data_IF_471909500510
#
_entry.id   IF_471909500510
#
_cell.length_a   1.000
_cell.length_b   1.000
_cell.length_c   1.000
_cell.angle_alpha   90.00
_cell.angle_beta   90.00
_cell.angle_gamma   90.00
#
_symmetry.space_group_name_H-M   'P 1'
#
loop_
_entity.id
_entity.type
_entity.pdbx_description
1 polymer ?
#
# COMPACT_ATOMS: atom_id res chain seq x y z
N UNK A 1 -13.75 -2.12 -1.42
CA UNK A 1 -14.72 -1.75 -2.55
C UNK A 1 -15.12 -0.60 -2.95
N UNK A 2 -15.45 0.18 -2.03
CA UNK A 2 -15.79 1.35 -2.49
C UNK A 2 -14.94 2.45 -2.60
N UNK A 3 -13.64 2.27 -1.93
CA UNK A 3 -12.21 3.34 -1.97
C UNK A 3 -12.54 3.43 -3.19
N UNK A 4 -11.80 1.79 -3.58
CA UNK A 4 -11.28 1.39 -4.88
C UNK A 4 -11.77 1.95 -6.36
N UNK A 5 -13.64 1.60 -5.89
CA UNK A 5 -14.12 2.42 -6.99
C UNK A 5 -13.88 4.23 -6.96
N UNK A 6 -13.71 5.51 -6.04
CA UNK A 6 -13.63 6.35 -5.88
C UNK A 6 -12.38 6.50 -6.74
N UNK A 7 -10.90 6.03 -5.82
CA UNK A 7 -9.68 5.85 -6.47
C UNK A 7 -9.23 5.79 -8.07
N UNK A 8 -10.17 4.84 -8.57
CA UNK A 8 -10.33 4.69 -10.06
C UNK A 8 -11.08 5.97 -10.76
N UNK A 9 -11.97 5.72 -10.43
CA UNK A 9 -12.92 7.35 -10.62
C UNK A 9 -12.05 8.34 -10.91
N UNK A 10 -11.67 9.17 -10.10
CA UNK A 10 -10.69 10.13 -9.51
C UNK A 10 -9.51 9.74 -10.66
N UNK A 11 -8.79 8.52 -10.85
CA UNK A 11 -7.66 8.54 -11.52
C UNK A 11 -7.96 8.75 -13.20
N UNK A 12 -9.13 8.03 -13.66
CA UNK A 12 -9.37 7.92 -14.84
C UNK A 12 -10.47 9.07 -15.74
N UNK A 13 -11.20 10.00 -14.76
CA UNK A 13 -11.85 10.96 -14.82
C UNK A 13 -11.53 12.36 -14.62
N UNK A 14 -11.04 12.44 -13.37
CA UNK A 14 -10.48 13.60 -13.14
C UNK A 14 -8.77 13.99 -13.63
N UNK A 15 -8.27 13.06 -12.79
CA UNK A 15 -6.58 13.47 -13.01
C UNK A 15 -6.12 12.58 -15.04
N UNK A 16 -7.06 11.91 -15.44
CA UNK A 16 -6.76 10.99 -17.10
C UNK A 16 -5.43 10.64 -17.20
N UNK A 17 -5.54 9.68 -16.11
CA UNK A 17 -4.62 8.84 -15.96
C UNK A 17 -5.04 7.51 -16.31
N UNK A 18 -4.56 6.64 -17.38
CA UNK A 18 -4.84 5.62 -18.27
C UNK A 18 -3.99 4.18 -17.48
N UNK A 19 -2.78 4.38 -17.81
CA UNK A 19 -1.69 3.61 -17.14
C UNK A 19 -2.50 2.81 -15.46
N UNK A 20 -2.11 1.61 -15.83
CA UNK A 20 -2.42 1.28 -13.98
C UNK A 20 -1.49 1.79 -12.94
N UNK A 21 -0.35 2.37 -12.62
CA UNK A 21 0.24 3.43 -12.03
C UNK A 21 1.16 4.48 -13.07
N UNK A 22 1.37 5.09 -12.52
CA UNK A 22 1.89 6.66 -13.40
C UNK A 22 2.57 7.18 -12.25
N UNK A 23 4.13 7.80 -13.03
CA UNK A 23 4.76 9.03 -12.17
C UNK A 23 3.45 10.26 -11.25
N UNK A 24 3.48 10.71 -10.13
CA UNK A 24 2.72 11.24 -9.76
C UNK A 24 1.40 10.94 -9.05
N UNK A 25 1.20 9.12 -9.02
CA UNK A 25 0.00 8.92 -8.36
C UNK A 25 0.83 8.71 -7.38
N UNK A 26 -0.70 8.57 -6.06
CA UNK A 26 -0.78 8.59 -4.53
C UNK A 26 -1.42 7.86 -4.04
N UNK A 27 -0.16 7.01 -3.25
CA UNK A 27 -0.32 5.72 -2.58
C UNK A 27 -0.20 6.07 -1.49
N UNK A 28 -0.75 5.21 -0.74
CA UNK A 28 -0.98 4.34 0.68
C UNK A 28 -0.33 3.74 1.57
N UNK A 29 0.21 3.33 1.93
CA UNK A 29 1.52 2.19 2.66
C UNK A 29 0.13 1.41 3.52
N UNK A 30 0.26 0.39 2.96
CA UNK A 30 -0.71 -0.76 3.43
C UNK A 30 -0.96 -1.37 4.70
N UNK A 31 0.80 -1.68 5.03
CA UNK A 31 1.56 -2.37 6.01
C UNK A 31 2.82 -1.77 6.56
N UNK A 32 2.99 -1.53 7.96
CA UNK A 32 3.87 -1.50 7.91
C UNK A 32 5.52 -2.04 7.45
N UNK A 33 6.44 -0.79 7.29
CA UNK A 33 7.54 -1.69 6.26
C UNK A 33 9.04 -1.22 7.06
N UNK A 34 9.93 -1.50 7.53
CA UNK A 34 10.96 -1.67 8.42
C UNK A 34 12.79 -1.85 7.48
N UNK A 35 12.09 -2.50 6.31
CA UNK A 35 13.35 -2.78 5.38
C UNK A 35 14.19 -2.00 4.33
N UNK A 36 12.70 -1.51 3.87
CA UNK A 36 13.29 0.16 2.86
C UNK A 36 13.76 1.76 3.73
N UNK A 37 13.22 1.36 5.26
CA UNK A 37 14.35 2.41 5.74
C UNK A 37 15.36 2.16 6.61
N UNK A 38 15.90 1.23 6.37
CA UNK A 38 17.10 0.81 7.24
C UNK A 38 18.65 1.29 6.43
N UNK A 39 18.62 2.39 5.29
CA UNK A 39 19.54 3.01 4.67
C UNK A 39 19.23 4.56 5.06
N UNK A 40 18.18 4.85 5.76
CA UNK A 40 18.18 6.52 6.16
C UNK A 40 17.88 6.60 7.52
N UNK A 41 19.03 7.60 8.04
CA UNK A 41 18.63 8.21 8.95
C UNK A 41 17.14 9.04 9.39
N UNK A 42 16.46 8.90 10.63
CA UNK A 42 15.68 9.54 11.05
C UNK A 42 14.25 8.62 10.22
N UNK A 43 14.43 7.72 9.88
CA UNK A 43 13.06 7.28 8.89
C UNK A 43 12.98 5.81 9.87
N UNK A 44 12.30 5.75 10.77
CA UNK A 44 12.18 3.96 11.37
C UNK A 44 11.85 3.28 11.24
N UNK A 45 10.79 3.26 10.31
CA UNK A 45 9.57 2.64 9.04
C UNK A 45 8.81 3.35 8.72
N UNK A 46 8.05 2.63 7.20
CA UNK A 46 7.02 3.30 6.85
C UNK A 46 5.96 2.93 7.19
N UNK A 47 5.04 3.95 8.03
CA UNK A 47 3.93 3.02 8.67
C UNK A 47 2.59 3.22 7.70
N UNK A 48 1.96 2.41 8.19
CA UNK A 48 0.02 2.02 7.95
C UNK A 48 -0.07 3.29 7.63
N UNK A 49 -0.57 3.82 6.45
CA UNK A 49 -1.46 4.92 6.29
C UNK A 49 -0.69 5.72 6.24
N UNK A 50 0.75 6.23 5.72
CA UNK A 50 1.62 7.19 5.39
C UNK A 50 1.45 7.58 3.84
N UNK A 51 1.41 8.57 3.38
CA UNK A 51 0.59 8.73 1.78
C UNK A 51 1.75 9.00 0.92
N UNK A 52 2.70 8.50 0.16
CA UNK A 52 3.90 8.90 -0.56
C UNK A 52 3.12 8.84 -2.15
N UNK A 53 4.10 9.98 -3.18
CA UNK A 53 3.75 10.16 -4.63
C UNK A 53 5.16 9.19 -5.09
N UNK A 54 4.67 8.84 -6.46
CA UNK A 54 5.33 8.44 -7.37
C UNK A 54 6.03 9.48 -7.98
N UNK A 55 7.38 9.53 -7.70
CA UNK A 55 8.03 10.45 -8.52
C UNK A 55 8.70 9.70 -9.71
N UNK A 56 9.05 8.59 -9.65
CA UNK A 56 9.56 7.41 -11.08
C UNK A 56 9.13 6.40 -10.62
N UNK A 57 8.85 5.44 -11.57
CA UNK A 57 8.52 4.19 -11.97
C UNK A 57 9.33 3.61 -12.75
N UNK A 58 10.27 1.85 -12.92
CA UNK A 58 10.63 1.73 -13.67
C UNK A 58 11.02 0.38 -13.26
N UNK A 59 11.11 -0.59 -14.16
CA UNK A 59 11.63 -2.26 -14.40
C UNK A 59 10.40 -2.76 -13.86
N UNK A 60 9.22 -2.66 -14.47
CA UNK A 60 8.16 -3.35 -14.12
C UNK A 60 8.46 -4.54 -14.37
N UNK A 61 8.49 -5.80 -13.46
CA UNK A 61 8.66 -6.99 -14.05
C UNK A 61 7.80 -8.19 -12.73
N UNK A 62 7.64 -9.27 -13.60
CA UNK A 62 6.99 -10.39 -13.11
C UNK A 62 8.12 -11.43 -12.40
N UNK A 63 8.31 -11.69 -11.02
CA UNK A 63 8.49 -12.55 -10.52
C UNK A 63 7.81 -13.44 -9.45
N UNK A 64 8.09 -14.73 -9.53
CA UNK A 64 7.19 -15.79 -8.28
C UNK A 64 5.80 -15.26 -8.68
N UNK A 65 5.42 -15.19 -9.91
CA UNK A 65 3.91 -14.99 -10.42
C UNK A 65 3.50 -13.93 -10.26
N UNK A 66 3.93 -13.41 -9.92
CA UNK A 66 3.41 -11.58 -9.20
C UNK A 66 4.22 -10.40 -9.65
N UNK A 67 3.73 -9.47 -9.32
CA UNK A 67 4.33 -8.45 -10.54
C UNK A 67 4.71 -6.74 -9.67
N UNK A 68 5.97 -6.54 -9.31
CA UNK A 68 6.63 -5.35 -8.99
C UNK A 68 7.20 -4.52 -9.98
N UNK A 69 7.74 -3.56 -8.99
CA UNK A 69 7.95 -2.51 -9.93
C UNK A 69 9.18 -1.32 -8.81
N UNK A 70 9.84 -0.89 -9.05
CA UNK A 70 11.06 -0.22 -8.81
C UNK A 70 10.66 1.04 -8.31
N UNK A 71 10.52 1.81 -7.95
CA UNK A 71 9.92 3.03 -7.35
C UNK A 71 10.40 4.15 -6.43
N UNK A 72 11.08 5.33 -7.25
CA UNK A 72 11.37 6.40 -6.06
C UNK A 72 9.97 6.81 -5.16
N UNK A 73 10.10 7.28 -4.64
CA UNK A 73 8.68 7.63 -3.65
C UNK A 73 9.07 8.90 -2.48
N UNK A 74 8.21 9.75 -2.41
CA UNK A 74 8.47 10.94 -1.73
C UNK A 74 7.56 11.25 -0.57
N UNK A 75 7.15 11.31 0.30
CA UNK A 75 6.47 11.43 1.36
C UNK A 75 6.09 12.96 0.99
N UNK A 76 4.82 12.49 1.26
CA UNK A 76 3.60 13.95 1.15
C UNK A 76 3.43 14.72 2.57
N UNK A 77 3.79 14.24 3.75
CA UNK A 77 3.68 14.62 5.15
C UNK A 77 5.34 15.16 5.47
N UNK A 78 6.33 14.61 5.06
CA UNK A 78 7.86 14.85 5.56
C UNK A 78 8.57 14.61 4.10
N UNK A 79 9.82 15.65 4.52
CA UNK A 79 10.70 15.66 3.48
C UNK A 79 11.60 14.68 3.37
N UNK A 80 11.32 13.36 2.66
CA UNK A 80 12.13 12.84 2.61
C UNK A 80 12.00 11.63 1.36
N UNK A 81 12.62 10.97 0.50
CA UNK A 81 12.57 10.21 -0.62
C UNK A 81 12.76 9.11 -0.90
N UNK A 82 12.38 7.86 -0.68
CA UNK A 82 13.22 6.80 -0.29
C UNK A 82 12.85 5.81 -2.06
N UNK A 83 13.84 4.65 -2.31
CA UNK A 83 13.87 3.78 -3.43
C UNK A 83 13.32 2.82 -2.72
N UNK A 84 12.48 2.11 -3.52
CA UNK A 84 11.71 0.83 -2.79
C UNK A 84 10.91 0.35 -3.82
N UNK A 85 10.79 -1.24 -3.59
CA UNK A 85 9.66 -2.24 -5.09
C UNK A 85 8.53 -2.10 -4.26
N UNK A 86 7.52 -1.76 -4.89
CA UNK A 86 6.20 -1.81 -4.95
C UNK A 86 5.70 -2.96 -5.53
N UNK A 87 5.09 -3.49 -5.00
CA UNK A 87 3.96 -4.94 -5.53
C UNK A 87 2.95 -4.25 -5.81
N UNK A 88 2.90 -4.69 -7.00
CA UNK A 88 1.98 -3.57 -8.23
C UNK A 88 0.03 -4.60 -7.70
N UNK A 89 0.18 -6.25 -7.18
CA UNK A 89 -0.71 -6.80 -7.18
C UNK A 89 -1.83 -6.40 -6.11
N UNK A 90 -0.71 -5.83 -5.06
CA UNK A 90 -1.67 -5.45 -3.72
C UNK A 90 -2.37 -4.07 -4.28
N UNK A 91 -2.20 -3.13 -4.66
CA UNK A 91 -2.89 -1.90 -5.09
C UNK A 91 -4.60 -2.02 -5.18
N UNK A 92 -4.56 -3.12 -6.08
CA UNK A 92 -6.22 -3.41 -6.23
C UNK A 92 -7.04 -4.18 -5.28
N UNK A 93 -5.96 -4.81 -4.32
CA UNK A 93 -6.48 -5.77 -3.34
C UNK A 93 -7.81 -5.32 -2.31
N UNK A 94 -8.64 -5.91 -2.37
CA UNK A 94 -9.85 -6.10 -1.61
C UNK A 94 -10.16 -5.62 -0.04
N UNK A 95 -8.84 -6.43 0.19
CA UNK A 95 -8.39 -6.97 1.76
C UNK A 95 -7.67 -6.63 2.68
N UNK A 96 -7.07 -6.65 3.67
CA UNK A 96 -5.63 -7.14 4.16
C UNK A 96 -5.25 -8.89 4.15
N UNK A 97 -6.71 -9.44 4.32
CA UNK A 97 -6.69 -10.90 4.45
C UNK A 97 -6.47 -11.16 3.36
N UNK A 98 -6.66 -10.71 1.99
CA UNK A 98 -5.79 -11.28 0.30
C UNK A 98 -4.54 -11.02 0.46
N UNK A 99 -4.27 -9.54 1.20
CA UNK A 99 -2.59 -9.97 0.92
C UNK A 99 -1.82 -10.42 1.40
N UNK A 100 -2.46 -10.64 3.10
CA UNK A 100 -2.11 -11.95 3.69
C UNK A 100 -1.68 -13.58 3.16
N UNK A 101 -2.34 -14.20 2.36
CA UNK A 101 -2.33 -14.86 1.14
C UNK A 101 -1.71 -14.69 0.66
N UNK A 102 -1.32 -13.80 -0.66
CA UNK A 102 -0.85 -13.50 -1.44
C UNK A 102 0.86 -13.30 -0.70
N UNK A 103 0.93 -12.74 0.24
CA UNK A 103 2.59 -12.81 0.90
C UNK A 103 2.77 -14.49 1.19
N UNK A 104 1.74 -15.37 1.66
CA UNK A 104 2.59 -16.54 2.05
C UNK A 104 2.40 -17.60 0.75
N UNK A 105 1.95 -17.53 -0.45
CA UNK A 105 2.20 -17.55 -1.72
C UNK A 105 3.38 -17.45 -2.08
N UNK A 106 4.19 -15.99 -2.21
CA UNK A 106 5.14 -15.23 -2.77
C UNK A 106 6.69 -15.68 -1.33
N UNK A 107 6.26 -16.09 -0.02
CA UNK A 107 7.41 -16.79 0.39
C UNK A 107 7.69 -18.50 -0.09
N UNK A 108 6.22 -18.98 -0.28
CA UNK A 108 6.49 -20.11 -1.17
C UNK A 108 7.44 -19.89 -2.53
N UNK A 109 6.96 -19.61 -3.36
CA UNK A 109 7.77 -18.99 -4.28
C UNK A 109 9.10 -19.18 -4.54
N UNK A 110 9.22 -18.01 -3.31
CA UNK A 110 11.25 -17.57 -3.00
C UNK A 110 11.59 -18.72 -2.25
N UNK A 111 10.95 -19.45 -1.75
CA UNK A 111 11.58 -20.79 -1.05
C UNK A 111 11.74 -21.75 -2.08
N UNK A 112 11.06 -21.80 -3.35
CA UNK A 112 11.67 -22.82 -4.20
C UNK A 112 13.02 -22.61 -4.95
N UNK A 113 13.54 -20.98 -4.77
CA UNK A 113 14.46 -20.84 -5.28
C UNK A 113 15.98 -21.06 -4.05
N UNK A 114 15.47 -21.54 -3.47
CA UNK A 114 16.51 -22.22 -2.20
C UNK A 114 16.68 -23.62 -2.14
N UNK A 115 16.75 -24.29 -2.62
CA UNK A 115 16.72 -26.04 -2.55
C UNK A 115 17.29 -26.35 -1.50
N UNK A 116 18.91 -25.67 -1.47
CA UNK A 116 20.08 -26.51 -0.54
C UNK A 116 19.52 -25.71 0.45
N UNK A 117 18.71 -24.55 1.04
CA UNK A 117 18.47 -24.65 2.58
C UNK A 117 17.31 -25.25 3.08
N UNK A 118 16.54 -26.02 2.07
CA UNK A 118 15.18 -26.96 2.59
C UNK A 118 16.02 -27.53 4.18
N UNK A 119 16.74 -27.79 4.22
CA UNK A 119 17.35 -29.01 5.85
C UNK A 119 17.60 -27.66 6.67
N UNK A 120 17.41 -26.50 6.58
CA UNK A 120 18.06 -25.67 7.17
C UNK A 120 16.69 -24.54 7.58
N UNK A 121 15.63 -24.51 7.78
CA UNK A 121 14.33 -23.43 7.95
C UNK A 121 14.88 -22.37 8.43
N UNK A 122 15.96 -22.24 9.67
CA UNK A 122 16.17 -20.89 9.98
C UNK A 122 16.95 -19.98 8.90
N UNK A 123 17.67 -20.96 8.40
CA UNK A 123 19.02 -20.15 7.17
C UNK A 123 18.15 -19.83 5.99
N UNK A 124 16.87 -20.54 5.86
CA UNK A 124 15.47 -20.32 4.71
C UNK A 124 15.26 -18.92 4.77
N UNK A 125 14.94 -18.87 6.23
CA UNK A 125 14.01 -17.76 6.56
C UNK A 125 14.45 -16.54 6.84
N UNK A 126 15.82 -16.56 6.93
CA UNK A 126 16.76 -15.47 7.25
C UNK A 126 16.66 -14.98 5.62
N UNK A 127 17.08 -15.61 4.48
CA UNK A 127 17.02 -15.36 3.46
C UNK A 127 16.51 -15.18 2.55
N UNK A 128 14.86 -15.31 2.90
CA UNK A 128 13.48 -14.77 2.52
C UNK A 128 13.33 -13.33 2.90
N UNK A 129 13.84 -13.35 4.40
CA UNK A 129 13.80 -11.71 4.78
C UNK A 129 14.57 -10.48 4.27
N UNK A 130 15.46 -11.33 3.75
CA UNK A 130 16.44 -9.97 3.04
C UNK A 130 16.09 -9.82 1.69
N UNK A 131 15.76 -10.57 0.92
CA UNK A 131 14.68 -10.06 0.12
C UNK A 131 13.86 -8.94 -0.77
N UNK A 132 14.00 -8.15 -1.17
CA UNK A 132 13.64 -6.80 -1.85
C UNK A 132 12.24 -7.80 -2.25
N UNK A 133 11.95 -8.47 -2.60
CA UNK A 133 10.53 -8.81 -3.33
C UNK A 133 9.93 -9.16 -2.30
N UNK A 134 9.97 -9.89 -1.36
CA UNK A 134 9.61 -10.20 -0.35
C UNK A 134 9.23 -9.20 0.70
N UNK A 135 10.01 -8.35 1.47
CA UNK A 135 9.93 -6.59 1.08
C UNK A 135 9.24 -5.64 1.25
N UNK A 136 8.62 -6.17 -0.96
CA UNK A 136 8.43 -5.07 -1.89
C UNK A 136 6.74 -4.58 -0.90
N UNK A 137 7.18 -3.25 -1.15
CA UNK A 137 5.70 -2.31 -0.10
C UNK A 137 4.59 -2.77 -0.75
N UNK A 138 3.45 -3.00 0.13
CA UNK A 138 2.12 -2.98 -0.03
C UNK A 138 1.41 -1.91 0.32
N UNK A 139 0.78 -1.42 -1.25
CA UNK A 139 0.29 0.18 -0.99
C UNK A 139 -1.15 -0.29 -1.44
N UNK A 140 -2.03 1.19 -1.62
CA UNK A 140 -3.04 1.14 -2.18
C UNK A 140 -3.67 2.98 -2.78
N UNK A 141 -4.34 2.95 -3.74
CA UNK A 141 -4.51 4.63 -3.96
C UNK A 141 -4.85 5.53 -3.04
N UNK A 142 -4.32 6.45 -3.00
CA UNK A 142 -4.98 7.67 -2.27
C UNK A 142 -5.78 8.42 -2.01
N UNK A 143 -6.23 8.74 -3.45
CA UNK A 143 -7.24 9.96 -3.61
C UNK A 143 -8.74 9.76 -2.98
N UNK A 144 -8.95 8.38 -2.49
CA UNK A 144 -10.15 7.93 -1.24
C UNK A 144 -9.77 7.04 -0.43
N UNK A 145 -9.84 7.50 0.76
CA UNK A 145 -9.74 6.19 1.78
C UNK A 145 -11.11 6.69 2.56
N UNK A 146 -10.90 5.28 3.33
CA UNK A 146 -12.06 5.51 4.57
C UNK A 146 -11.59 6.22 5.81
N UNK A 147 -13.17 6.88 6.57
CA UNK A 147 -13.11 7.37 7.70
C UNK A 147 -11.84 7.29 8.35
N UNK A 148 -11.65 6.06 9.06
CA UNK A 148 -10.87 5.57 9.81
C UNK A 148 -9.10 5.92 9.45
N UNK A 149 -8.80 5.62 8.21
CA UNK A 149 -7.41 5.89 7.65
C UNK A 149 -7.25 7.19 7.34
N UNK A 150 -8.49 8.26 7.39
CA UNK A 150 -7.95 9.68 7.19
C UNK A 150 -7.87 10.42 8.76
N UNK A 151 -8.33 9.47 9.85
CA UNK A 151 -8.10 9.98 11.54
C UNK A 151 -6.84 10.77 11.78
N UNK A 152 -6.78 11.64 12.38
CA UNK A 152 -5.08 12.53 12.18
C UNK A 152 -4.73 13.20 11.24
N UNK A 153 -5.00 12.81 10.04
CA UNK A 153 -4.90 13.43 9.04
C UNK A 153 -5.23 15.34 8.83
N UNK A 154 -5.10 16.16 7.74
CA UNK A 154 -5.04 17.27 7.92
C UNK A 154 -5.14 18.03 6.12
N UNK A 155 -6.31 18.01 5.93
CA UNK A 155 -6.38 18.95 4.18
C UNK A 155 -7.00 19.74 4.45
N UNK A 156 -6.71 20.34 3.22
CA UNK A 156 -7.18 21.98 2.40
C UNK A 156 -8.72 21.24 2.63
N UNK A 157 -8.70 20.76 1.80
CA UNK A 157 -10.14 20.35 0.88
C UNK A 157 -10.61 18.82 1.33
N UNK A 158 -11.52 18.60 2.02
CA UNK A 158 -12.30 17.16 1.82
C UNK A 158 -13.57 16.63 1.73
N UNK A 159 -14.07 15.61 0.48
CA UNK A 159 -15.04 15.67 0.10
C UNK A 159 -15.67 14.34 1.26
N UNK A 160 -16.54 14.31 1.47
CA UNK A 160 -17.31 13.23 2.69
C UNK A 160 -18.03 12.66 1.83
N UNK A 161 -18.10 11.04 1.74
CA UNK A 161 -19.64 10.36 0.89
C UNK A 161 -20.14 9.83 2.36
N UNK A 162 -21.21 10.79 2.74
CA UNK A 162 -21.98 10.54 3.56
C UNK A 162 -23.08 9.44 3.55
N UNK A 163 -22.67 8.49 2.54
CA UNK A 163 -23.70 7.53 2.30
C UNK A 163 -24.17 6.66 3.42
N UNK A 164 -25.76 6.80 3.85
CA UNK A 164 -25.94 6.43 4.91
C UNK A 164 -27.00 5.03 4.73
N UNK A 165 -26.07 4.35 3.62
CA UNK A 165 -26.92 2.76 3.35
C UNK A 165 -25.68 2.11 3.86
N UNK A 166 -26.11 1.29 4.81
CA UNK A 166 -25.12 0.52 5.97
C UNK A 166 -25.22 0.56 6.87
N UNK A 167 -24.86 -1.20 7.73
CA UNK A 167 -25.27 -1.58 9.03
C UNK A 167 -24.22 -0.30 9.91
N UNK A 168 -23.54 0.44 9.68
CA UNK A 168 -22.72 0.91 10.36
C UNK A 168 -23.03 1.68 11.22
N UNK A 169 -23.79 2.97 11.14
CA UNK A 169 -24.82 3.88 11.60
C UNK A 169 -26.27 3.23 12.24
N UNK A 170 -26.11 2.66 13.66
CA UNK A 170 -26.98 2.47 14.75
C UNK A 170 -27.74 3.97 15.06
N UNK A 171 -28.87 4.39 13.88
CA UNK A 171 -29.30 5.68 14.13
C UNK A 171 -28.51 6.60 14.06
N UNK A 172 -29.51 7.93 13.89
CA UNK A 172 -28.71 8.98 13.71
C UNK A 172 -27.80 9.42 14.45
N UNK A 173 -27.57 9.17 15.80
CA UNK A 173 -26.61 9.33 16.50
C UNK A 173 -25.27 8.62 16.17
N UNK A 174 -25.46 7.51 16.17
CA UNK A 174 -24.16 6.85 15.23
C UNK A 174 -24.10 7.47 13.58
N UNK A 175 -24.73 7.88 12.99
CA UNK A 175 -24.25 8.62 11.96
C UNK A 175 -22.83 10.26 12.62
N UNK A 176 -23.87 11.33 13.26
CA UNK A 176 -22.97 12.16 13.76
C UNK A 176 -21.76 12.00 14.13
N UNK A 177 -21.64 10.51 15.20
CA UNK A 177 -20.42 10.58 15.34
C UNK A 177 -19.60 9.78 14.61
N UNK A 178 -19.81 9.45 13.88
CA UNK A 178 -18.64 8.57 12.57
C UNK A 178 -18.64 10.13 11.53
N UNK A 179 -19.42 11.05 11.58
CA UNK A 179 -19.21 11.53 10.88
C UNK A 179 -18.23 12.61 11.51
N UNK A 180 -17.67 13.21 12.96
CA UNK A 180 -17.19 13.65 13.92
C UNK A 180 -15.81 13.09 13.82
N UNK A 181 -15.88 11.81 13.50
CA UNK A 181 -14.84 11.14 13.45
C UNK A 181 -13.85 10.64 11.96
N UNK A 182 -14.60 10.99 11.04
CA UNK A 182 -14.54 11.01 9.93
C UNK A 182 -13.56 12.34 9.82
#
# INVERSE_FOLDING_TARGET
KRTNIYNQGIRTRILWREEEIETGDRLMVSKNNYFWTEKYDGLPFLANGDILEIKRLRNVRELYGFRFADAQLRSLDYDWEIDAVVWLDTIYSDSPEANNELHKQLFEHIAEDYPELAKSKKKLIETIYQSPYYNALQMRFAYAVTGHKSQGGQWKHVYVDAYKGGELCEGEDGFYRWLYTA
#
